data_IF_179218253271
#
_entry.id   IF_179218253271
#
_cell.length_a   1.000
_cell.length_b   1.000
_cell.length_c   1.000
_cell.angle_alpha   90.00
_cell.angle_beta   90.00
_cell.angle_gamma   90.00
#
_symmetry.space_group_name_H-M   'P 1'
#
loop_
_entity.id
_entity.type
_entity.pdbx_description
1 polymer ?
#
# COMPACT_ATOMS: atom_id res chain seq x y z
N UNK A 1 -1.35 23.07 -9.02
CA UNK A 1 -1.84 21.69 -8.78
C UNK A 1 -1.38 21.30 -7.67
N UNK A 2 -2.56 20.72 -6.68
CA UNK A 2 -2.68 19.77 -5.87
C UNK A 2 -3.60 19.01 -5.26
N UNK A 3 -3.74 17.52 -5.22
CA UNK A 3 -4.33 16.81 -4.68
C UNK A 3 -4.26 15.90 -3.54
N UNK A 4 -5.26 14.96 -3.50
CA UNK A 4 -4.66 14.43 -2.33
C UNK A 4 -5.72 12.64 -2.92
N UNK A 5 -4.66 11.51 -2.53
CA UNK A 5 -5.16 10.12 -2.89
C UNK A 5 -6.29 9.81 -1.37
N UNK A 6 -7.67 9.16 -1.89
CA UNK A 6 -7.97 9.23 -0.46
C UNK A 6 -8.37 7.16 -0.64
N UNK A 7 -8.23 7.16 -2.00
CA UNK A 7 -8.60 5.39 -2.04
C UNK A 7 -7.79 5.11 -3.28
N UNK A 8 -7.66 3.71 -3.09
CA UNK A 8 -7.10 3.23 -4.73
C UNK A 8 -7.92 1.73 -4.83
N UNK A 9 -7.96 1.57 -6.30
CA UNK A 9 -9.00 0.52 -6.44
C UNK A 9 -9.30 -0.35 -7.72
N UNK A 10 -9.60 -1.08 -8.26
CA UNK A 10 -9.93 -1.40 -9.31
C UNK A 10 -11.34 -1.22 -10.12
N UNK A 11 -11.44 -1.43 -11.39
CA UNK A 11 -12.72 -1.92 -12.11
C UNK A 11 -12.66 -3.23 -12.38
N UNK A 12 -14.17 -3.11 -13.02
CA UNK A 12 -14.13 -4.48 -13.81
C UNK A 12 -12.94 -4.94 -14.29
N UNK A 13 -12.72 -3.83 -15.37
CA UNK A 13 -11.80 -4.74 -16.36
C UNK A 13 -10.20 -4.82 -15.43
N UNK A 14 -10.27 -4.91 -14.52
CA UNK A 14 -9.16 -4.70 -13.75
C UNK A 14 -7.87 -2.89 -13.69
N UNK A 15 -8.19 -2.44 -14.18
CA UNK A 15 -7.55 -1.05 -14.32
C UNK A 15 -7.60 -0.75 -13.07
N UNK A 16 -6.52 -0.08 -13.00
CA UNK A 16 -5.99 0.84 -11.54
C UNK A 16 -6.67 1.87 -11.55
N UNK A 17 -7.56 2.37 -9.96
CA UNK A 17 -7.88 3.63 -10.82
C UNK A 17 -8.00 4.05 -9.12
N UNK A 18 -6.91 5.58 -8.94
CA UNK A 18 -6.43 6.56 -8.05
C UNK A 18 -7.34 7.61 -7.74
N UNK A 19 -8.01 7.35 -6.69
CA UNK A 19 -9.18 8.54 -6.36
C UNK A 19 -8.45 9.45 -5.31
N UNK A 20 -8.48 10.53 -6.15
CA UNK A 20 -8.09 11.61 -5.57
C UNK A 20 -9.43 12.66 -5.44
N UNK A 21 -9.11 14.15 -4.55
CA UNK A 21 -9.92 14.75 -4.28
C UNK A 21 -8.76 16.20 -5.02
N UNK A 22 -9.25 16.73 -5.50
CA UNK A 22 -8.52 18.10 -6.14
C UNK A 22 -8.23 19.34 -5.20
N UNK A 23 -7.42 19.31 -4.63
CA UNK A 23 -7.33 20.70 -3.25
C UNK A 23 -7.01 22.14 -3.78
N UNK A 24 -6.13 22.20 -4.70
CA UNK A 24 -5.77 23.20 -5.73
C UNK A 24 -5.31 22.81 -7.22
N UNK A 25 -5.67 23.88 -8.23
CA UNK A 25 -5.63 24.40 -9.53
C UNK A 25 -6.15 23.42 -10.35
N UNK A 26 -5.36 23.00 -11.42
CA UNK A 26 -6.53 21.94 -12.38
C UNK A 26 -5.85 20.75 -12.47
N UNK A 27 -6.38 20.04 -13.35
CA UNK A 27 -5.50 18.36 -13.68
C UNK A 27 -6.09 18.18 -14.89
N UNK A 28 -5.04 18.08 -16.02
CA UNK A 28 -6.30 18.11 -17.63
C UNK A 28 -5.37 16.23 -17.84
N UNK A 29 -6.18 15.98 -18.85
CA UNK A 29 -5.52 14.72 -19.16
C UNK A 29 -4.46 14.62 -19.82
N UNK A 30 -3.45 13.50 -19.86
CA UNK A 30 -1.87 13.63 -20.33
C UNK A 30 -0.77 14.24 -19.78
N UNK A 31 -1.77 15.09 -18.49
CA UNK A 31 -0.53 15.91 -17.90
C UNK A 31 0.57 15.11 -16.84
N UNK A 32 1.84 15.19 -17.14
CA UNK A 32 2.77 14.43 -16.07
C UNK A 32 2.85 14.87 -15.25
N UNK A 33 3.04 13.80 -13.88
CA UNK A 33 2.52 13.67 -12.47
C UNK A 33 3.99 13.20 -11.54
N UNK A 34 4.56 13.63 -10.79
CA UNK A 34 5.62 13.41 -10.32
C UNK A 34 5.06 12.55 -8.96
N UNK A 35 5.50 11.43 -8.17
CA UNK A 35 5.64 11.67 -6.95
C UNK A 35 6.21 10.21 -6.59
N UNK A 36 6.44 10.37 -5.16
CA UNK A 36 7.46 9.43 -4.68
C UNK A 36 6.35 8.14 -4.32
N UNK A 37 7.03 6.80 -4.74
CA UNK A 37 6.06 5.48 -4.25
C UNK A 37 5.84 5.46 -2.72
N UNK A 38 5.55 4.59 -1.65
CA UNK A 38 4.92 4.41 -0.75
C UNK A 38 6.28 3.58 -0.15
N UNK A 39 6.87 2.98 -1.07
CA UNK A 39 7.95 2.02 -0.46
C UNK A 39 9.34 3.16 -0.90
N UNK A 40 9.44 4.66 -0.72
CA UNK A 40 10.19 4.89 -1.10
C UNK A 40 11.04 4.81 -2.02
N UNK A 41 12.13 5.12 -2.69
CA UNK A 41 13.14 4.84 -4.22
C UNK A 41 13.22 6.21 -4.97
N UNK A 42 13.20 6.60 -6.13
CA UNK A 42 13.31 7.24 -7.10
C UNK A 42 11.91 7.92 -7.23
N UNK A 43 11.50 8.81 -7.43
CA UNK A 43 10.87 9.73 -8.22
C UNK A 43 10.02 9.06 -9.08
N UNK A 44 8.96 8.90 -9.44
CA UNK A 44 8.26 8.42 -10.80
C UNK A 44 7.50 9.57 -11.38
N UNK A 45 7.61 9.50 -12.27
CA UNK A 45 6.69 10.79 -13.75
C UNK A 45 6.06 9.81 -14.53
N UNK A 46 4.91 9.86 -14.41
CA UNK A 46 3.72 9.31 -14.93
C UNK A 46 2.72 10.29 -15.81
N UNK A 47 2.12 9.72 -16.75
CA UNK A 47 1.04 10.45 -17.22
C UNK A 47 -0.40 10.12 -16.74
N UNK A 48 -0.93 10.71 -16.74
CA UNK A 48 -2.62 11.02 -16.20
C UNK A 48 -3.41 10.18 -17.62
N UNK A 49 -3.77 8.99 -18.00
CA UNK A 49 -4.09 8.44 -19.35
C UNK A 49 -5.46 8.88 -19.56
N UNK A 50 -6.42 9.16 -18.06
CA UNK A 50 -7.74 8.84 -18.12
C UNK A 50 -8.06 9.80 -17.15
N UNK A 51 -9.30 10.68 -16.63
CA UNK A 51 -9.89 11.41 -15.50
C UNK A 51 -11.27 10.95 -15.71
N UNK A 52 -12.13 10.30 -14.68
CA UNK A 52 -13.63 9.97 -14.29
C UNK A 52 -14.18 10.87 -13.42
N UNK A 53 -15.01 11.15 -13.59
CA UNK A 53 -16.07 12.01 -12.70
C UNK A 53 -17.26 10.83 -12.17
N UNK A 54 -17.12 10.28 -11.09
CA UNK A 54 -18.05 8.82 -10.56
C UNK A 54 -19.37 9.71 -10.13
N UNK A 55 -20.62 9.22 -10.49
CA UNK A 55 -21.72 9.49 -10.00
C UNK A 55 -22.60 8.22 -9.67
N UNK A 56 -22.74 7.75 -8.19
CA UNK A 56 -22.55 6.06 -8.33
C UNK A 56 -21.55 5.33 -8.86
N UNK A 57 -22.30 4.10 -9.81
CA UNK A 57 -21.83 3.22 -10.14
C UNK A 57 -21.21 3.77 -11.67
N UNK A 58 -21.49 4.49 -12.15
CA UNK A 58 -21.54 5.37 -13.23
C UNK A 58 -20.36 6.51 -13.37
N UNK A 59 -19.58 6.97 -14.22
CA UNK A 59 -18.87 7.52 -14.62
C UNK A 59 -19.08 8.12 -16.08
N UNK A 60 -18.65 9.69 -15.87
CA UNK A 60 -18.14 10.29 -17.06
C UNK A 60 -16.63 10.70 -17.44
N UNK A 61 -15.98 10.49 -18.43
CA UNK A 61 -14.49 11.36 -19.02
C UNK A 61 -14.26 12.59 -18.72
N UNK A 62 -13.75 13.04 -18.12
CA UNK A 62 -12.95 14.82 -18.25
C UNK A 62 -11.88 14.90 -18.90
N UNK A 63 -11.98 15.92 -19.64
CA UNK A 63 -10.62 16.25 -20.05
C UNK A 63 -9.76 16.93 -19.05
N UNK A 64 -10.23 17.69 -18.20
CA UNK A 64 -9.72 18.15 -17.14
C UNK A 64 -10.69 18.41 -15.86
N UNK A 65 -10.14 17.97 -14.58
CA UNK A 65 -10.66 18.45 -13.32
C UNK A 65 -10.14 19.84 -12.48
N UNK A 66 -10.86 20.61 -11.57
CA UNK A 66 -10.51 21.62 -10.90
C UNK A 66 -10.83 21.49 -9.17
N UNK A 67 -10.01 22.40 -8.64
CA UNK A 67 -10.21 22.00 -7.11
C UNK A 67 -11.45 21.93 -6.53
N UNK A 68 -11.60 21.03 -5.39
CA UNK A 68 -13.00 20.81 -5.03
C UNK A 68 -13.64 19.65 -5.40
N UNK A 69 -13.23 19.05 -6.97
CA UNK A 69 -13.77 17.71 -7.42
C UNK A 69 -13.30 16.83 -6.90
N UNK A 70 -14.06 15.95 -7.06
CA UNK A 70 -13.12 14.09 -6.91
C UNK A 70 -13.50 13.59 -7.87
N UNK A 71 -12.47 12.89 -8.42
CA UNK A 71 -12.08 11.55 -9.65
C UNK A 71 -11.26 10.99 -9.20
N UNK A 72 -11.29 9.44 -10.14
CA UNK A 72 -10.36 9.05 -10.46
C UNK A 72 -9.23 9.20 -12.15
N UNK A 73 -8.37 8.72 -11.59
CA UNK A 73 -6.75 8.80 -12.24
C UNK A 73 -6.66 7.44 -12.75
N UNK A 74 -6.04 7.65 -13.84
CA UNK A 74 -6.00 6.30 -14.71
C UNK A 74 -4.59 6.68 -15.11
N UNK A 75 -3.42 5.91 -15.23
CA UNK A 75 -2.11 5.85 -15.61
C UNK A 75 -1.16 6.11 -14.61
N UNK A 76 -1.46 6.15 -13.48
CA UNK A 76 -0.32 6.15 -12.21
C UNK A 76 -0.50 4.54 -11.32
N UNK A 77 0.60 3.95 -11.49
CA UNK A 77 0.77 2.50 -11.04
C UNK A 77 0.99 2.63 -9.28
N UNK A 78 2.24 3.44 -8.88
CA UNK A 78 2.70 3.29 -7.38
C UNK A 78 2.17 4.37 -6.41
N UNK A 79 0.90 5.15 -6.36
CA UNK A 79 0.58 6.00 -6.00
C UNK A 79 -0.24 5.06 -4.69
N UNK A 80 -0.68 5.34 -3.73
CA UNK A 80 -1.11 4.95 -2.46
C UNK A 80 -2.30 6.07 -1.57
N UNK A 81 -3.14 5.52 -1.03
CA UNK A 81 -4.01 5.96 -0.05
C UNK A 81 -3.20 7.28 0.99
N UNK A 82 -4.07 8.51 1.06
CA UNK A 82 -3.55 9.59 1.83
C UNK A 82 -1.85 10.59 1.06
N UNK A 83 -1.47 10.02 0.08
CA UNK A 83 -0.45 10.37 -0.68
C UNK A 83 -0.97 12.04 -0.86
N UNK A 84 0.14 12.61 -1.11
CA UNK A 84 -0.19 14.46 -1.96
C UNK A 84 0.78 14.28 -2.99
N UNK A 85 -0.03 14.97 -3.93
CA UNK A 85 0.50 15.14 -5.54
C UNK A 85 0.49 16.50 -5.51
N UNK A 86 0.93 16.92 -6.36
CA UNK A 86 1.71 18.14 -6.54
C UNK A 86 1.89 18.91 -5.46
N UNK A 87 1.24 20.36 -4.89
CA UNK A 87 1.88 20.72 -3.43
C UNK A 87 1.35 20.45 -2.73
N UNK A 88 0.17 19.66 -2.56
CA UNK A 88 -0.33 18.51 -1.32
C UNK A 88 0.55 17.88 -0.51
N UNK A 89 0.71 18.49 0.71
CA UNK A 89 1.55 17.43 1.64
C UNK A 89 0.83 16.15 1.51
N UNK A 90 1.75 15.27 2.01
CA UNK A 90 0.89 13.69 2.74
C UNK A 90 0.25 13.64 3.47
N UNK A 91 -1.04 12.52 3.86
CA UNK A 91 -1.51 12.90 4.79
C UNK A 91 -0.41 12.74 6.17
N UNK A 92 -1.19 12.84 7.15
CA UNK A 92 -0.91 12.07 8.82
C UNK A 92 -0.78 10.76 8.68
N UNK A 93 0.28 9.99 9.24
CA UNK A 93 0.06 8.59 9.31
C UNK A 93 -1.16 8.04 9.95
N UNK A 94 -2.11 6.69 9.88
CA UNK A 94 -3.22 6.48 10.63
C UNK A 94 -2.85 6.78 11.92
N UNK A 95 -4.30 6.84 13.13
CA UNK A 95 -3.49 6.58 14.56
C UNK A 95 -3.96 5.01 15.13
N UNK A 96 -4.62 4.62 14.53
CA UNK A 96 -4.58 2.73 15.27
C UNK A 96 -3.88 2.28 13.32
N UNK A 97 -3.28 1.37 13.97
CA UNK A 97 -2.25 0.34 13.33
C UNK A 97 -2.79 -1.45 13.50
N UNK A 98 -3.00 -2.16 12.66
CA UNK A 98 -3.52 -3.21 13.20
C UNK A 98 -2.30 -3.79 13.68
N UNK A 99 -2.35 -4.94 14.94
CA UNK A 99 -1.31 -5.36 15.94
C UNK A 99 -1.47 -6.69 16.11
N UNK A 100 -2.57 -7.56 15.53
CA UNK A 100 -2.16 -8.70 15.24
C UNK A 100 -1.88 -9.49 14.28
N UNK A 101 -1.37 -10.20 13.70
CA UNK A 101 -0.49 -11.45 12.30
C UNK A 101 -1.49 -12.56 12.51
N UNK A 102 -1.98 -12.32 11.33
CA UNK A 102 -2.74 -14.03 11.10
C UNK A 102 -2.04 -14.91 10.20
N UNK A 103 -2.32 -15.30 10.08
CA UNK A 103 -1.62 -16.52 8.55
C UNK A 103 -2.85 -17.12 7.74
N UNK A 104 -2.87 -16.92 6.71
CA UNK A 104 -3.47 -17.19 5.55
C UNK A 104 -3.39 -18.57 5.09
N UNK A 105 -4.17 -19.39 5.73
CA UNK A 105 -4.54 -20.71 5.16
C UNK A 105 -4.91 -21.25 3.77
N UNK A 106 -4.17 -21.83 3.03
CA UNK A 106 -4.37 -21.77 1.61
C UNK A 106 -5.03 -23.56 1.13
N UNK A 107 -5.84 -22.84 0.22
CA UNK A 107 -6.57 -24.82 -0.19
C UNK A 107 -5.28 -24.96 -0.68
N UNK A 108 -5.42 -26.50 -0.89
CA UNK A 108 -4.29 -27.53 -1.50
C UNK A 108 -4.12 -27.02 -3.23
N UNK A 109 -4.80 -27.05 -3.63
CA UNK A 109 -5.00 -26.48 -4.91
C UNK A 109 -4.71 -24.96 -5.83
N UNK A 110 -4.33 -24.10 -4.17
CA UNK A 110 -3.77 -22.76 -4.96
C UNK A 110 -2.73 -22.24 -3.72
N UNK A 111 -1.68 -22.63 -4.84
CA UNK A 111 -0.27 -22.77 -4.69
C UNK A 111 0.10 -20.73 -4.41
N UNK A 112 0.52 -20.93 -3.11
CA UNK A 112 0.98 -19.50 -2.49
C UNK A 112 1.52 -18.25 -3.72
N UNK A 113 2.45 -18.15 -4.41
CA UNK A 113 3.05 -17.90 -5.46
C UNK A 113 2.11 -17.62 -6.49
N UNK A 114 0.80 -18.02 -6.80
CA UNK A 114 -0.31 -17.63 -7.84
C UNK A 114 -0.80 -16.68 -7.03
N UNK A 115 -1.25 -16.93 -5.62
CA UNK A 115 -2.17 -16.27 -4.72
C UNK A 115 -1.35 -14.76 -4.60
N UNK A 116 -0.57 -15.08 -3.97
CA UNK A 116 0.53 -13.54 -3.44
C UNK A 116 0.24 -12.47 -4.35
N UNK A 117 0.59 -12.51 -5.75
CA UNK A 117 0.56 -11.11 -6.65
C UNK A 117 -0.94 -10.90 -6.65
N UNK A 118 -1.97 -11.37 -6.47
CA UNK A 118 -3.39 -11.11 -5.91
C UNK A 118 -3.75 -10.22 -5.24
N UNK A 119 -2.98 -11.07 -3.88
CA UNK A 119 -3.11 -10.02 -2.60
C UNK A 119 -2.24 -8.90 -2.28
N UNK A 120 -1.32 -8.66 -3.51
CA UNK A 120 -0.71 -7.62 -3.17
C UNK A 120 -1.46 -6.48 -3.67
N UNK A 121 -2.38 -6.69 -5.07
CA UNK A 121 -3.46 -5.89 -5.17
C UNK A 121 -4.22 -5.02 -4.25
N UNK A 122 -4.47 -6.48 -2.98
CA UNK A 122 -5.85 -5.99 -2.47
C UNK A 122 -4.64 -5.22 -1.25
N UNK A 123 -3.52 -5.21 -0.82
CA UNK A 123 -2.69 -4.38 -0.31
C UNK A 123 -2.34 -2.81 -0.82
N UNK A 124 -2.34 -2.55 -2.19
CA UNK A 124 -2.68 -1.74 -3.13
C UNK A 124 -3.75 -0.79 -2.34
N UNK A 125 -4.88 -1.44 -2.08
CA UNK A 125 -6.35 -0.86 -1.99
C UNK A 125 -6.21 -0.44 -0.35
N UNK A 126 -5.99 -1.03 0.18
CA UNK A 126 -5.85 -1.17 1.79
C UNK A 126 -4.05 -1.49 2.57
N UNK A 127 -3.33 -0.49 2.57
CA UNK A 127 -2.04 -0.80 2.81
C UNK A 127 -1.98 -1.19 4.14
N UNK A 128 -2.99 -0.93 5.33
CA UNK A 128 -2.91 -1.55 6.73
C UNK A 128 -2.54 -3.23 6.57
N UNK A 129 -3.11 -4.03 5.56
CA UNK A 129 -2.90 -5.56 5.59
C UNK A 129 -1.62 -5.92 5.82
N UNK A 130 -0.63 -5.05 5.33
CA UNK A 130 0.85 -5.30 5.79
C UNK A 130 1.24 -6.98 4.76
N UNK A 131 0.66 -7.58 4.00
CA UNK A 131 1.14 -8.83 3.86
C UNK A 131 2.91 -9.13 3.80
N UNK A 132 2.73 -10.16 4.71
CA UNK A 132 4.25 -10.86 4.50
C UNK A 132 4.45 -11.62 3.69
N UNK A 133 4.97 -12.14 3.18
CA UNK A 133 5.44 -13.48 2.62
C UNK A 133 6.83 -14.35 3.28
N UNK A 134 6.75 -15.47 4.28
CA UNK A 134 7.38 -15.77 4.88
C UNK A 134 7.91 -16.80 3.87
N UNK A 135 9.02 -17.05 3.27
CA UNK A 135 9.83 -17.80 2.29
C UNK A 135 10.24 -19.03 3.17
N UNK A 136 10.32 -18.74 4.07
CA UNK A 136 11.14 -20.41 5.28
C UNK A 136 10.08 -21.24 5.18
N UNK A 137 8.66 -20.74 5.67
CA UNK A 137 7.65 -21.82 6.00
C UNK A 137 6.84 -21.76 4.76
N UNK A 138 6.77 -20.65 3.57
CA UNK A 138 5.60 -20.74 2.81
C UNK A 138 4.79 -20.35 2.92
N UNK A 139 4.59 -19.26 3.59
CA UNK A 139 3.08 -18.65 5.00
C UNK A 139 2.89 -17.24 4.08
N UNK A 140 1.46 -17.05 3.72
CA UNK A 140 1.35 -15.81 3.63
C UNK A 140 0.48 -15.00 4.94
N UNK A 141 1.14 -14.09 5.81
CA UNK A 141 0.84 -13.23 6.58
C UNK A 141 0.04 -11.94 6.88
N UNK A 142 -1.06 -11.33 7.22
CA UNK A 142 -1.61 -10.24 6.90
C UNK A 142 -2.06 -9.67 8.15
N UNK A 143 -1.57 -8.31 8.54
CA UNK A 143 -2.31 -7.54 9.95
C UNK A 143 -3.77 -7.46 9.69
N UNK A 144 -4.45 -7.61 10.81
CA UNK A 144 -5.91 -7.26 10.91
C UNK A 144 -6.07 -6.75 12.53
N UNK A 145 -7.13 -5.87 12.18
CA UNK A 145 -8.04 -5.16 13.73
C UNK A 145 -8.18 -6.29 14.16
N UNK A 146 -9.01 -7.52 13.55
CA UNK A 146 -10.05 -8.29 14.20
C UNK A 146 -10.98 -8.59 13.59
N UNK A 147 -12.11 -9.72 13.73
CA UNK A 147 -12.63 -10.73 13.29
C UNK A 147 -13.96 -10.34 12.00
N UNK A 148 -14.28 -9.01 12.28
CA UNK A 148 -14.99 -8.57 11.06
C UNK A 148 -13.63 -8.35 10.20
N UNK A 149 -12.66 -7.45 10.24
CA UNK A 149 -11.91 -7.57 8.75
C UNK A 149 -11.30 -8.56 8.19
N UNK A 150 -11.33 -10.19 9.09
CA UNK A 150 -10.99 -11.26 9.00
C UNK A 150 -11.94 -11.70 7.84
N UNK A 151 -13.29 -11.59 7.81
CA UNK A 151 -14.59 -11.88 7.19
C UNK A 151 -14.47 -11.42 5.61
N UNK A 152 -14.57 -9.81 5.95
CA UNK A 152 -14.21 -9.00 4.75
C UNK A 152 -13.27 -9.52 3.86
N UNK A 153 -12.16 -9.70 4.38
CA UNK A 153 -10.77 -10.21 3.53
C UNK A 153 -10.87 -11.15 2.85
N UNK A 154 -11.76 -12.37 3.64
CA UNK A 154 -11.88 -13.91 3.09
C UNK A 154 -12.92 -13.46 1.97
N UNK A 155 -14.29 -12.70 2.60
CA UNK A 155 -15.02 -12.89 1.45
C UNK A 155 -14.61 -11.79 -0.19
N UNK A 156 -13.66 -10.96 0.31
CA UNK A 156 -13.04 -10.21 -0.89
C UNK A 156 -12.09 -11.31 -1.55
N UNK A 157 -11.38 -12.07 -1.04
CA UNK A 157 -10.64 -13.28 -1.69
C UNK A 157 -11.35 -13.87 -2.60
N UNK A 158 -12.35 -14.84 -2.00
CA UNK A 158 -13.45 -15.36 -2.77
C UNK A 158 -14.05 -14.81 -3.82
N UNK A 159 -14.04 -13.69 -3.83
CA UNK A 159 -15.64 -12.90 -4.72
C UNK A 159 -14.15 -12.69 -5.91
N UNK A 160 -13.30 -12.35 -5.85
CA UNK A 160 -12.44 -11.79 -6.59
C UNK A 160 -11.44 -12.63 -7.51
N UNK A 161 -10.97 -13.99 -6.62
CA UNK A 161 -9.83 -14.45 -7.04
C UNK A 161 -10.54 -15.43 -7.09
N UNK A 162 -11.82 -16.58 -6.70
CA UNK A 162 -12.25 -17.65 -6.95
C UNK A 162 -11.55 -18.40 -5.48
N UNK A 163 -11.07 -18.10 -4.78
CA UNK A 163 -10.05 -18.68 -3.82
C UNK A 163 -11.03 -18.89 -2.18
N UNK A 164 -10.76 -19.92 -1.73
CA UNK A 164 -11.70 -20.07 -0.21
C UNK A 164 -10.37 -20.30 0.50
N UNK A 165 -10.29 -18.84 1.25
CA UNK A 165 -9.29 -18.90 2.39
C UNK A 165 -9.38 -19.09 3.67
N UNK A 166 -9.04 -19.72 4.56
CA UNK A 166 -9.43 -20.38 5.98
C UNK A 166 -7.92 -18.93 6.70
N UNK A 167 -8.33 -18.42 8.03
CA UNK A 167 -7.33 -17.17 8.65
C UNK A 167 -7.02 -18.09 10.19
N UNK A 168 -5.76 -18.49 10.78
CA UNK A 168 -5.31 -19.44 11.48
C UNK A 168 -5.57 -18.10 12.93
N UNK A 169 -5.46 -18.49 13.68
CA UNK A 169 -4.74 -17.77 14.87
C UNK A 169 -3.93 -16.88 14.99
N UNK A 170 -4.24 -15.85 15.10
CA UNK A 170 -3.40 -14.14 14.87
C UNK A 170 -2.29 -14.76 16.28
N UNK A 171 -1.17 -13.75 16.05
CA UNK A 171 -0.33 -13.92 17.27
C UNK A 171 0.11 -11.94 17.49
N UNK A 172 0.15 -11.69 18.27
CA UNK A 172 -0.10 -10.41 18.41
C UNK A 172 1.57 -10.10 18.48
N UNK A 173 1.79 -8.86 17.44
CA UNK A 173 2.92 -8.02 16.98
C UNK A 173 3.75 -7.00 18.29
N UNK A 174 4.51 -7.46 19.35
CA UNK A 174 5.16 -6.77 20.43
C UNK A 174 6.16 -5.90 19.22
N UNK A 175 6.29 -4.67 20.00
CA UNK A 175 7.17 -3.55 19.34
C UNK A 175 7.91 -4.05 20.44
N UNK A 176 9.31 -4.14 20.56
CA UNK A 176 10.16 -3.69 21.06
C UNK A 176 11.29 -2.64 21.07
N UNK A 177 11.62 -1.75 22.39
CA UNK A 177 12.64 -1.25 22.29
C UNK A 177 13.92 -1.06 23.65
N UNK A 178 14.24 -0.45 23.40
CA UNK A 178 15.72 -0.07 24.32
C UNK A 178 15.09 0.36 25.41
N UNK A 179 15.68 -0.16 26.83
CA UNK A 179 15.26 -0.30 28.02
C UNK A 179 15.97 1.44 28.42
N UNK A 180 17.32 1.05 28.10
CA UNK A 180 18.28 1.94 28.77
C UNK A 180 19.30 2.71 27.27
N UNK A 181 20.24 3.53 26.86
CA UNK A 181 21.28 3.51 26.09
C UNK A 181 22.06 2.80 25.57
N UNK A 182 22.19 2.11 24.57
CA UNK A 182 23.33 1.11 24.56
C UNK A 182 24.07 1.35 23.85
N UNK A 183 25.56 1.28 24.11
CA UNK A 183 26.90 0.99 22.89
C UNK A 183 27.18 -0.16 22.21
N UNK A 184 26.93 -0.23 20.86
CA UNK A 184 27.61 -1.27 20.15
C UNK A 184 28.84 -0.45 19.60
N UNK A 185 29.99 -1.71 19.28
CA UNK A 185 31.25 -1.53 18.79
C UNK A 185 31.53 -2.63 17.71
N UNK A 186 31.57 -2.00 16.41
CA UNK A 186 31.86 -2.64 15.43
C UNK A 186 33.28 -2.64 14.93
N UNK A 187 34.48 -3.58 15.28
CA UNK A 187 35.87 -3.42 14.67
C UNK A 187 36.03 -4.29 13.59
N UNK A 188 36.85 -3.72 12.63
CA UNK A 188 37.47 -4.54 11.42
C UNK A 188 39.03 -3.69 10.49
N UNK A 189 39.47 -4.74 10.80
CA UNK A 189 41.02 -4.83 10.68
C UNK A 189 41.58 -5.96 9.44
N UNK A 190 41.38 -5.55 8.43
CA UNK A 190 41.62 -6.15 6.92
C UNK A 190 43.16 -5.72 7.15
N UNK A 191 43.80 -6.62 6.22
CA UNK A 191 45.38 -5.43 5.42
C UNK A 191 45.88 -4.25 5.84
N UNK A 192 45.99 -4.31 6.66
CA UNK A 192 46.62 -2.88 7.51
C UNK A 192 45.49 -1.47 7.59
N UNK A 193 44.22 -1.82 7.52
CA UNK A 193 43.31 -0.98 7.50
C UNK A 193 42.07 -1.23 8.45
N UNK A 194 42.60 0.06 9.70
CA UNK A 194 41.90 0.16 10.78
C UNK A 194 40.42 0.75 10.98
N UNK A 195 39.41 0.25 11.13
CA UNK A 195 37.82 1.14 10.97
C UNK A 195 37.38 0.18 12.48
N UNK A 196 37.21 1.30 13.10
CA UNK A 196 36.49 1.06 14.58
C UNK A 196 34.80 2.11 14.46
N UNK A 197 33.78 1.62 14.45
CA UNK A 197 32.61 2.43 14.49
C UNK A 197 31.83 1.83 16.50
N UNK A 198 31.36 3.23 16.85
CA UNK A 198 30.35 2.78 18.13
C UNK A 198 29.28 3.75 17.86
N UNK A 199 28.39 2.78 18.02
CA UNK A 199 26.82 3.17 17.50
C UNK A 199 26.00 3.26 18.94
N UNK A 200 25.40 4.37 19.11
CA UNK A 200 24.91 4.76 20.46
C UNK A 200 22.99 4.73 20.02
N UNK A 201 22.88 3.73 20.71
CA UNK A 201 21.06 3.62 20.39
C UNK A 201 20.42 4.20 21.53
#
# INVERSE_FOLDING_TARGET
FAARVFKIARDSQGNRLTYAKLTGGTLAVRAPLSYLPQTGGEVLEEKVTQLRLYSGAKYQTAEEVSAGQVCALLGLTQTYPGQGLGAEPPAPPPLLEPVVTYRLVLPPDCPAQVLLPKLRQLEEEDPQLHLVWDQAHQEIHARLMGQVQIEVLQRLIADRFDVAVQVDAGRILYKETIAAPVEGVGHYEPLRHYAEVHLKL
#
